data_IF_645300472065
#
_entry.id   IF_645300472065
#
_cell.length_a   1.000
_cell.length_b   1.000
_cell.length_c   1.000
_cell.angle_alpha   90.00
_cell.angle_beta   90.00
_cell.angle_gamma   90.00
#
_symmetry.space_group_name_H-M   'P 1'
#
loop_
_entity.id
_entity.type
_entity.pdbx_description
1 polymer ?
#
# COMPACT_ATOMS: atom_id res chain seq x y z
N UNK A 1 -31.54 15.15 7.48
CA UNK A 1 -30.94 15.48 6.83
C UNK A 1 -30.35 14.11 5.60
N UNK A 2 -30.44 14.75 4.05
CA UNK A 2 -29.70 13.63 3.10
C UNK A 2 -28.75 13.41 3.36
N UNK A 3 -28.24 12.68 3.69
CA UNK A 3 -26.52 12.13 4.05
C UNK A 3 -26.23 11.63 2.44
N UNK A 4 -25.36 12.54 1.82
CA UNK A 4 -24.63 12.69 1.06
C UNK A 4 -23.73 11.31 0.97
N UNK A 5 -24.00 10.15 0.43
CA UNK A 5 -22.96 8.91 0.28
C UNK A 5 -21.84 9.57 -0.43
N UNK A 6 -21.12 8.36 -0.69
CA UNK A 6 -19.35 8.84 -1.41
C UNK A 6 -20.44 8.33 -2.90
N UNK A 7 -19.68 9.43 -3.94
CA UNK A 7 -19.73 8.62 -5.38
C UNK A 7 -19.59 7.22 -5.21
N UNK A 8 -19.80 6.46 -6.28
CA UNK A 8 -19.24 5.42 -6.40
C UNK A 8 -18.07 4.85 -7.02
N UNK A 9 -17.92 6.22 -8.17
CA UNK A 9 -15.85 6.06 -8.70
C UNK A 9 -15.30 6.27 -7.63
N UNK A 10 -15.45 6.86 -6.77
CA UNK A 10 -14.62 7.62 -5.67
C UNK A 10 -14.39 6.35 -5.07
N UNK A 11 -15.14 5.37 -4.56
CA UNK A 11 -14.96 4.44 -3.90
C UNK A 11 -14.77 3.03 -4.78
N UNK A 12 -14.57 3.47 -6.15
CA UNK A 12 -13.83 2.38 -6.92
C UNK A 12 -12.61 2.57 -7.06
N UNK A 13 -11.94 4.10 -6.94
CA UNK A 13 -10.33 4.35 -6.68
C UNK A 13 -10.31 4.07 -4.89
N UNK A 14 -10.77 4.31 -4.32
CA UNK A 14 -9.80 4.22 -2.64
C UNK A 14 -10.21 2.50 -2.69
N UNK A 15 -11.07 1.90 -3.19
CA UNK A 15 -10.83 0.77 -3.41
C UNK A 15 -9.13 0.05 -3.68
N UNK A 16 -8.94 0.34 -5.22
CA UNK A 16 -8.19 0.11 -6.28
C UNK A 16 -6.87 0.33 -5.47
N UNK A 17 -6.78 1.81 -4.94
CA UNK A 17 -5.51 2.06 -4.43
C UNK A 17 -5.34 1.02 -3.06
N UNK A 18 -6.45 0.64 -2.22
CA UNK A 18 -6.20 0.32 -1.27
C UNK A 18 -5.58 -1.62 -1.49
N UNK A 19 -6.58 -2.25 -2.24
CA UNK A 19 -5.94 -3.47 -3.20
C UNK A 19 -4.56 -3.57 -3.93
N UNK A 20 -4.32 -2.07 -4.10
CA UNK A 20 -2.64 -2.01 -4.80
C UNK A 20 -1.82 -2.36 -3.55
N UNK A 21 -2.06 -1.20 -2.40
CA UNK A 21 -1.28 -1.31 -1.26
C UNK A 21 -1.05 -2.42 -0.41
N UNK A 22 -1.99 -3.40 -0.35
CA UNK A 22 -2.10 -4.90 -0.20
C UNK A 22 -1.16 -5.53 -0.90
N UNK A 23 -1.37 -5.74 -2.26
CA UNK A 23 -0.86 -6.67 -3.17
C UNK A 23 0.88 -5.96 -2.92
N UNK A 24 1.21 -4.73 -2.88
CA UNK A 24 2.49 -4.10 -2.85
C UNK A 24 3.27 -4.89 -1.19
N UNK A 25 2.34 -4.92 -0.21
CA UNK A 25 2.90 -5.24 0.81
C UNK A 25 2.69 -6.96 0.97
N UNK A 26 2.54 -7.53 0.24
CA UNK A 26 2.20 -9.11 0.30
C UNK A 26 3.44 -9.07 -0.92
N UNK A 27 4.15 -8.69 -1.75
CA UNK A 27 5.09 -8.42 -2.57
C UNK A 27 5.87 -8.44 -1.86
N UNK A 28 6.58 -7.71 -0.51
CA UNK A 28 7.43 -6.91 0.55
C UNK A 28 7.56 -8.32 1.60
N UNK A 29 6.63 -9.10 1.80
CA UNK A 29 6.53 -10.29 2.39
C UNK A 29 7.14 -11.50 2.19
N UNK A 30 6.68 -11.85 0.90
CA UNK A 30 6.68 -13.16 -0.24
C UNK A 30 7.78 -13.01 -1.01
N UNK A 31 7.36 -12.31 -2.12
CA UNK A 31 8.10 -11.94 -3.46
C UNK A 31 9.79 -11.51 -3.30
N UNK A 32 10.72 -12.71 -3.98
CA UNK A 32 12.30 -12.07 -4.06
C UNK A 32 12.19 -11.31 -5.55
N UNK A 33 11.34 -11.86 -6.07
CA UNK A 33 10.88 -11.48 -8.53
C UNK A 33 9.58 -11.70 -8.72
N UNK A 34 9.58 -11.37 -10.27
CA UNK A 34 8.47 -11.58 -10.25
C UNK A 34 7.33 -10.60 -9.61
N UNK A 35 7.02 -9.56 -9.16
CA UNK A 35 6.38 -8.77 -8.49
C UNK A 35 4.92 -8.13 -8.84
N UNK A 36 5.07 -8.12 -10.28
CA UNK A 36 3.55 -8.09 -11.37
C UNK A 36 3.44 -9.57 -11.76
N UNK A 37 3.59 -10.91 -11.68
CA UNK A 37 3.65 -11.91 -12.12
C UNK A 37 3.13 -12.15 -13.61
N UNK A 38 4.31 -11.19 -13.96
CA UNK A 38 4.14 -12.08 -15.85
C UNK A 38 4.60 -12.95 -16.42
N UNK A 39 5.08 -13.96 -15.71
CA UNK A 39 4.96 -15.33 -15.86
C UNK A 39 4.50 -16.06 -14.57
N UNK A 40 4.01 -17.37 -14.67
CA UNK A 40 3.64 -18.41 -13.41
C UNK A 40 4.26 -17.76 -12.27
N UNK A 41 3.59 -18.04 -10.81
CA UNK A 41 4.19 -18.25 -10.13
C UNK A 41 5.18 -19.49 -9.97
N UNK A 42 6.54 -18.83 -9.62
CA UNK A 42 7.29 -20.15 -9.50
C UNK A 42 8.03 -20.39 -8.40
N UNK A 43 8.54 -21.32 -7.66
CA UNK A 43 9.19 -21.21 -5.98
C UNK A 43 10.73 -20.36 -6.11
N UNK A 44 10.87 -20.17 -7.04
CA UNK A 44 12.52 -19.05 -7.33
C UNK A 44 11.69 -17.88 -7.09
N UNK A 45 10.55 -17.29 -7.22
CA UNK A 45 10.08 -16.60 -7.19
C UNK A 45 9.71 -15.57 -5.35
N UNK A 46 9.68 -16.44 -4.76
CA UNK A 46 9.17 -16.56 -3.11
C UNK A 46 10.67 -16.32 -2.79
N UNK A 47 10.45 -15.67 -1.45
CA UNK A 47 11.58 -15.53 -0.50
C UNK A 47 12.30 -16.80 0.52
N UNK A 48 13.68 -17.28 0.14
CA UNK A 48 14.03 -18.17 1.00
C UNK A 48 13.58 -18.11 2.62
N UNK A 49 13.49 -16.83 3.02
CA UNK A 49 13.03 -16.76 4.44
C UNK A 49 11.88 -15.49 4.67
N UNK A 50 10.57 -15.68 4.75
CA UNK A 50 9.83 -15.20 5.27
C UNK A 50 9.65 -14.22 6.57
N UNK A 51 9.60 -13.18 6.26
CA UNK A 51 9.71 -12.28 7.24
C UNK A 51 9.05 -10.73 6.78
N UNK A 52 8.10 -10.40 8.05
CA UNK A 52 7.47 -9.67 7.98
C UNK A 52 5.59 -9.79 8.85
N UNK A 53 4.85 -8.72 8.76
CA UNK A 53 3.65 -9.14 9.64
C UNK A 53 2.35 -8.92 8.47
N UNK A 54 1.27 -9.84 8.20
CA UNK A 54 0.49 -9.47 7.78
C UNK A 54 -0.83 -8.89 8.34
N UNK A 55 -0.71 -9.61 9.80
CA UNK A 55 -2.29 -9.90 10.38
C UNK A 55 -3.15 -8.27 10.07
N UNK A 56 -2.21 -7.30 10.80
CA UNK A 56 -2.42 -5.93 10.92
C UNK A 56 -2.50 -4.79 9.73
N UNK A 57 -1.83 -5.13 8.60
CA UNK A 57 -0.96 -4.27 7.59
C UNK A 57 -2.29 -4.56 6.52
N UNK A 58 -3.15 -4.97 6.15
CA UNK A 58 -4.81 -4.82 5.47
C UNK A 58 -5.57 -3.58 5.83
N UNK A 59 -5.93 -3.67 7.14
CA UNK A 59 -6.51 -3.16 8.22
C UNK A 59 -5.91 -1.51 8.27
N UNK A 60 -4.62 -1.54 8.18
CA UNK A 60 -3.62 -0.48 8.21
C UNK A 60 -3.68 0.12 6.91
N UNK A 61 -3.35 -0.35 5.63
CA UNK A 61 -4.07 0.24 4.54
C UNK A 61 -5.43 0.96 3.99
N UNK A 62 -5.81 0.08 4.71
CA UNK A 62 -7.34 0.51 4.31
C UNK A 62 -7.74 1.74 5.49
N UNK A 63 -7.51 1.95 6.63
CA UNK A 63 -7.30 3.33 7.22
C UNK A 63 -6.35 4.40 6.31
N UNK A 64 -5.21 3.68 5.83
CA UNK A 64 -4.78 4.70 5.34
C UNK A 64 -5.58 5.80 4.10
N UNK A 65 -5.57 4.98 3.19
CA UNK A 65 -6.60 5.13 2.29
C UNK A 65 -7.80 5.92 2.38
N UNK A 66 -8.45 5.41 3.75
CA UNK A 66 -9.30 6.58 4.00
C UNK A 66 -8.92 8.01 4.60
N UNK A 67 -7.90 7.99 5.28
CA UNK A 67 -7.34 9.11 5.87
C UNK A 67 -6.76 9.83 4.59
N UNK A 68 -5.48 9.55 3.42
CA UNK A 68 -5.41 10.72 2.31
C UNK A 68 -7.01 10.39 1.68
N UNK A 69 -7.99 10.43 1.90
CA UNK A 69 -9.16 10.77 1.15
C UNK A 69 -9.40 11.79 2.25
N UNK A 70 -9.18 11.73 3.16
CA UNK A 70 -9.84 13.36 4.46
C UNK A 70 -8.55 14.02 4.22
N UNK A 71 -7.62 14.32 4.24
CA UNK A 71 -6.36 15.13 3.84
C UNK A 71 -7.16 15.39 2.44
N UNK A 72 -7.41 14.66 1.44
CA UNK A 72 -7.64 15.64 -0.04
C UNK A 72 -9.08 16.18 -0.19
N UNK A 73 -9.72 16.16 0.47
CA UNK A 73 -11.29 16.36 0.90
C UNK A 73 -11.04 17.61 1.61
N UNK A 74 -10.02 17.87 2.91
CA UNK A 74 -10.47 18.89 3.46
C UNK A 74 -9.40 20.25 3.87
N UNK A 75 -8.13 19.33 2.98
CA UNK A 75 -7.09 20.32 3.19
C UNK A 75 -6.65 19.95 4.19
N UNK A 76 -6.29 19.24 5.38
CA UNK A 76 -5.44 18.79 6.24
C UNK A 76 -4.23 18.79 6.22
N UNK A 77 -3.49 19.06 7.26
CA UNK A 77 -2.32 18.79 8.03
C UNK A 77 -2.15 17.49 8.97
N UNK A 78 -1.68 16.60 8.72
CA UNK A 78 -2.39 14.94 9.41
C UNK A 78 -1.11 14.29 9.57
N UNK A 79 -0.61 13.34 10.82
CA UNK A 79 0.39 12.61 10.94
C UNK A 79 -0.01 11.76 10.88
N UNK A 80 0.32 10.47 10.39
CA UNK A 80 0.22 8.97 10.55
C UNK A 80 0.58 8.52 11.65
N UNK A 81 0.56 8.13 12.61
CA UNK A 81 0.81 6.76 13.90
C UNK A 81 0.27 5.68 13.79
N UNK A 82 1.45 4.85 13.28
CA UNK A 82 0.82 3.45 13.23
C UNK A 82 1.32 2.72 15.12
N UNK A 83 0.42 2.66 15.71
CA UNK A 83 -0.03 1.74 17.06
C UNK A 83 0.32 0.86 16.40
N UNK A 84 -0.28 -0.43 15.72
CA UNK A 84 0.86 -1.82 15.65
C UNK A 84 1.79 -1.85 14.29
N UNK A 85 2.90 -1.10 14.98
CA UNK A 85 3.95 -0.38 14.53
C UNK A 85 4.88 -1.75 13.49
N UNK A 86 4.52 -2.84 13.67
CA UNK A 86 5.00 -4.03 13.16
C UNK A 86 4.40 -4.30 11.52
N UNK A 87 3.38 -3.94 11.26
CA UNK A 87 2.69 -3.33 10.23
C UNK A 87 3.46 -2.57 9.13
N UNK A 88 4.76 -2.64 9.23
CA UNK A 88 5.73 -1.54 8.20
C UNK A 88 4.93 -1.94 7.17
N UNK A 89 5.34 -2.66 6.09
CA UNK A 89 4.58 -3.30 4.51
C UNK A 89 3.50 -2.38 4.55
N UNK A 90 2.85 -1.69 5.70
CA UNK A 90 1.77 -0.96 4.80
C UNK A 90 2.31 0.35 5.06
N UNK A 91 2.82 1.40 5.75
CA UNK A 91 3.85 1.74 5.76
C UNK A 91 4.38 2.80 4.31
N UNK A 92 5.28 1.56 4.11
CA UNK A 92 6.18 1.29 2.55
C UNK A 92 5.23 1.04 1.51
N UNK A 93 4.33 0.52 1.91
CA UNK A 93 3.23 0.68 0.33
C UNK A 93 2.71 1.81 -0.04
N UNK A 94 2.24 2.53 0.97
CA UNK A 94 1.43 4.07 0.82
C UNK A 94 2.30 5.27 0.30
N UNK A 95 3.70 5.12 1.01
CA UNK A 95 4.92 6.64 0.94
C UNK A 95 5.19 6.07 -0.71
N UNK A 96 5.47 4.33 -1.28
CA UNK A 96 5.88 4.35 -2.62
C UNK A 96 4.72 4.11 -3.85
N UNK A 97 3.38 4.38 -3.40
CA UNK A 97 2.39 4.29 -4.37
C UNK A 97 2.29 5.94 -4.63
N UNK A 98 2.61 6.74 -3.46
CA UNK A 98 2.45 8.31 -3.10
C UNK A 98 3.40 8.89 -3.98
N UNK A 99 4.61 8.45 -4.25
CA UNK A 99 5.98 8.57 -4.72
C UNK A 99 7.29 8.85 -3.58
N UNK A 100 6.56 9.92 -2.68
CA UNK A 100 7.38 10.18 -1.86
C UNK A 100 8.41 8.66 -1.41
N UNK A 101 8.85 7.63 -1.19
CA UNK A 101 9.60 6.46 -1.08
C UNK A 101 10.77 6.61 -2.01
N UNK A 102 10.28 6.95 -3.41
CA UNK A 102 11.25 7.20 -4.55
C UNK A 102 11.40 8.85 -4.57
N UNK A 103 11.35 9.81 -3.86
CA UNK A 103 12.21 10.91 -3.65
C UNK A 103 13.09 10.33 -2.54
N UNK A 104 13.02 9.49 -1.37
CA UNK A 104 13.94 9.70 -0.73
C UNK A 104 14.99 8.55 -1.03
N UNK A 105 14.50 7.28 -1.66
CA UNK A 105 15.34 6.30 -2.44
C UNK A 105 15.46 6.20 -3.67
N UNK A 106 16.08 7.05 -4.42
CA UNK A 106 15.90 7.06 -5.58
C UNK A 106 16.11 6.07 -6.89
N UNK A 107 17.08 5.26 -5.88
CA UNK A 107 17.26 3.65 -6.38
C UNK A 107 15.75 2.92 -6.48
N UNK A 108 15.16 3.01 -5.93
CA UNK A 108 13.35 1.99 -6.34
C UNK A 108 12.49 3.47 -6.73
N UNK A 109 12.31 2.93 -8.38
CA UNK A 109 11.59 3.58 -8.93
C UNK A 109 10.12 3.59 -8.79
N UNK A 110 9.22 4.11 -9.37
CA UNK A 110 7.61 3.67 -9.72
C UNK A 110 7.53 2.41 -10.96
N UNK A 111 8.50 1.88 -10.80
CA UNK A 111 7.97 0.87 -12.03
C UNK A 111 8.39 -0.26 -11.73
N UNK A 112 8.20 -1.48 -12.63
CA UNK A 112 8.61 -2.49 -12.67
C UNK A 112 10.08 -2.68 -11.66
N UNK A 113 10.91 -2.57 -12.52
CA UNK A 113 12.20 -2.63 -11.65
C UNK A 113 12.33 -2.13 -9.77
N UNK A 114 11.90 -1.57 -9.77
CA UNK A 114 11.95 -0.16 -8.38
C UNK A 114 11.13 -1.31 -6.99
#
# INVERSE_FOLDING_TARGET
MKTNTLRPELLHKMDAYWRAANYLSVGQIYLYDNPLLKRPLMLADVKHMLLGHWGTTPGQNFIYVHLNRVINKYNLDMIYVSGPGHGGPAVVSNTYLEGTYSEIYPGISQDEAG
#
